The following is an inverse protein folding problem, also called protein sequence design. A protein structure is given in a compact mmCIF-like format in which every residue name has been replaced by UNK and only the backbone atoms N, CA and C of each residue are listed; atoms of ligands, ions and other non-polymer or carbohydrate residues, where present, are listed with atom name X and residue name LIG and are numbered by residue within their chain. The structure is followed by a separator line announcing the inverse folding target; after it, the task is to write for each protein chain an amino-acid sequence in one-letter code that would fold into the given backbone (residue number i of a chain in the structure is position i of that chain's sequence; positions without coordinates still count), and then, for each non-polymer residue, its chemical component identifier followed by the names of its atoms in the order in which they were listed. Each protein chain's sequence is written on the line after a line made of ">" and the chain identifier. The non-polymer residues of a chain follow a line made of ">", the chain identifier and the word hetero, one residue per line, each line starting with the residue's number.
data_IF_109963995397
#
_entry.id   IF_109963995397
#
_cell.length_a   1.000
_cell.length_b   1.000
_cell.length_c   1.000
_cell.angle_alpha   90.00
_cell.angle_beta   90.00
_cell.angle_gamma   90.00
#
_symmetry.space_group_name_H-M   'P 1'
#
loop_
_entity.id
_entity.type
_entity.pdbx_description
1 polymer ?
#
# COMPACT_ATOMS: atom_id res chain seq x y z
N UNK A 1 25.74 23.92 42.16
CA UNK A 1 24.69 22.67 41.59
C UNK A 1 23.63 23.38 41.23
N UNK A 2 22.95 23.51 39.80
CA UNK A 2 22.11 24.01 38.88
C UNK A 2 20.94 22.95 38.95
N UNK A 3 20.08 22.80 39.51
CA UNK A 3 18.62 22.06 39.09
C UNK A 3 17.51 22.38 38.15
N UNK A 4 18.57 21.71 36.91
CA UNK A 4 17.75 21.85 35.95
C UNK A 4 16.05 21.33 36.12
N UNK A 5 15.00 22.63 35.29
CA UNK A 5 13.62 21.40 35.64
C UNK A 5 13.11 20.53 34.92
N UNK A 6 12.32 20.17 36.30
CA UNK A 6 11.65 18.63 36.20
C UNK A 6 11.17 18.57 34.76
N UNK A 7 10.92 16.87 34.36
CA UNK A 7 10.92 16.95 33.01
C UNK A 7 9.48 17.45 32.16
N UNK A 8 9.23 18.09 31.42
CA UNK A 8 8.43 18.46 30.47
C UNK A 8 8.26 16.92 29.84
N UNK A 9 7.43 16.04 30.56
CA UNK A 9 6.71 14.72 30.04
C UNK A 9 5.72 14.95 29.25
N UNK A 10 5.86 15.41 27.80
CA UNK A 10 5.22 15.55 26.70
C UNK A 10 4.05 14.51 26.83
N UNK A 11 2.95 15.01 27.73
CA UNK A 11 1.49 14.27 27.65
C UNK A 11 1.47 13.55 26.53
N UNK A 12 1.22 12.09 26.35
CA UNK A 12 1.32 11.78 24.99
C UNK A 12 0.36 11.05 25.23
N UNK A 13 -0.86 11.58 24.19
CA UNK A 13 -1.90 11.91 23.85
C UNK A 13 -2.45 11.04 23.37
N UNK A 14 -3.58 10.10 24.10
CA UNK A 14 -3.92 8.46 23.53
C UNK A 14 -4.87 8.54 22.01
N UNK A 15 -4.53 9.91 21.24
CA UNK A 15 -5.60 10.33 20.04
C UNK A 15 -4.36 10.30 18.79
N UNK A 16 -4.98 9.44 17.73
CA UNK A 16 -4.12 10.21 16.43
C UNK A 16 -4.39 10.85 16.42
N UNK A 17 -3.37 11.76 15.69
CA UNK A 17 -2.91 12.70 15.42
C UNK A 17 -2.34 12.69 13.90
N UNK A 18 -2.93 14.18 13.00
CA UNK A 18 -2.36 14.25 11.62
C UNK A 18 -1.54 15.88 11.76
N UNK A 19 -0.62 15.55 11.22
CA UNK A 19 0.69 16.67 10.77
C UNK A 19 0.63 16.76 9.64
N UNK A 20 1.37 18.13 9.11
CA UNK A 20 1.89 18.75 7.97
C UNK A 20 3.00 18.63 8.14
N UNK A 21 3.53 18.29 7.47
CA UNK A 21 5.19 18.54 6.58
C UNK A 21 5.44 18.61 5.42
N UNK A 22 5.41 20.15 5.49
CA UNK A 22 5.04 20.72 3.34
C UNK A 22 4.04 19.73 3.08
N UNK A 23 4.38 18.84 1.89
CA UNK A 23 2.85 18.44 1.38
C UNK A 23 2.94 17.27 1.90
N UNK A 24 3.42 16.64 2.55
CA UNK A 24 3.60 15.46 3.57
C UNK A 24 2.79 15.44 4.46
N UNK A 25 1.87 14.14 4.46
CA UNK A 25 0.60 14.13 5.99
C UNK A 25 1.63 13.34 7.05
N UNK A 26 1.69 13.51 8.07
CA UNK A 26 2.55 12.79 9.58
C UNK A 26 1.17 12.28 9.98
N UNK A 27 1.13 11.43 9.92
CA UNK A 27 -0.03 10.83 11.27
C UNK A 27 0.76 9.57 12.27
N UNK A 28 0.53 10.71 13.50
CA UNK A 28 1.06 10.12 14.98
C UNK A 28 0.12 9.13 15.06
N UNK A 29 0.27 7.41 15.14
CA UNK A 29 -0.06 6.89 15.74
C UNK A 29 0.17 6.52 17.42
N UNK A 30 -0.18 6.57 18.25
CA UNK A 30 0.34 6.61 20.01
C UNK A 30 0.72 4.56 20.17
N UNK A 31 0.34 3.81 19.86
CA UNK A 31 0.59 2.92 20.24
C UNK A 31 0.01 1.94 18.88
N UNK A 32 0.87 1.07 19.09
CA UNK A 32 0.49 -0.75 18.06
C UNK A 32 -0.78 -1.23 18.45
N UNK A 33 -1.77 -0.87 18.13
CA UNK A 33 -3.03 -1.72 18.87
C UNK A 33 -3.77 -2.32 17.60
N UNK A 34 -4.42 -3.02 17.75
CA UNK A 34 -5.27 -3.81 16.45
C UNK A 34 -6.71 -2.48 16.28
N UNK A 35 -6.86 -1.88 17.53
CA UNK A 35 -8.42 -1.18 17.35
C UNK A 35 -7.22 0.25 16.99
N UNK A 36 -6.58 0.55 17.08
CA UNK A 36 -5.75 1.93 16.42
C UNK A 36 -5.68 1.70 15.15
N UNK A 37 -4.87 0.37 14.48
CA UNK A 37 -4.30 -0.46 13.20
C UNK A 37 -6.02 0.21 12.14
N UNK A 38 -7.29 -0.21 13.01
CA UNK A 38 -9.29 -0.11 12.32
C UNK A 38 -9.00 1.48 12.00
N UNK A 39 -8.81 1.81 13.32
CA UNK A 39 -8.75 3.41 13.39
C UNK A 39 -8.30 4.11 12.16
N UNK A 40 -6.92 4.14 12.41
CA UNK A 40 -5.98 4.18 11.54
C UNK A 40 -6.47 4.44 9.71
N UNK A 41 -6.76 3.18 9.40
CA UNK A 41 -7.74 3.18 7.75
C UNK A 41 -8.45 4.37 7.05
N UNK A 42 -9.32 4.65 8.57
CA UNK A 42 -10.15 5.48 8.05
C UNK A 42 -9.34 7.53 7.69
N UNK A 43 -8.38 7.06 8.84
CA UNK A 43 -7.51 8.68 8.70
C UNK A 43 -6.84 8.31 7.27
N UNK A 44 -6.21 7.21 7.27
CA UNK A 44 -5.34 7.46 5.89
C UNK A 44 -6.10 7.36 4.56
N UNK A 45 -7.59 7.24 4.72
CA UNK A 45 -8.12 6.99 3.56
C UNK A 45 -8.52 9.05 3.32
N UNK A 46 -9.15 9.54 4.33
CA UNK A 46 -9.04 11.12 4.51
C UNK A 46 -7.97 11.95 4.37
N UNK A 47 -7.29 11.18 4.93
CA UNK A 47 -5.70 12.11 4.13
C UNK A 47 -4.83 11.79 2.97
N UNK A 48 -5.54 11.12 2.25
CA UNK A 48 -4.98 10.65 1.22
C UNK A 48 -6.05 11.23 -0.10
N UNK A 49 -7.25 10.91 0.34
CA UNK A 49 -8.48 12.15 -0.24
C UNK A 49 -7.85 13.85 -0.34
N UNK A 50 -6.61 14.31 0.28
CA UNK A 50 -6.46 15.70 0.67
C UNK A 50 -4.94 15.67 -0.25
N UNK A 51 -4.97 14.54 -0.83
CA UNK A 51 -3.93 14.01 -2.07
C UNK A 51 -2.60 14.67 -1.90
N UNK A 52 -1.86 14.35 -0.67
CA UNK A 52 -0.82 14.43 -0.31
C UNK A 52 0.43 14.08 -1.24
N UNK A 53 1.59 14.75 -1.10
CA UNK A 53 2.92 14.25 -1.75
C UNK A 53 3.54 13.06 -1.52
N UNK A 54 2.78 12.44 0.05
CA UNK A 54 3.06 11.44 0.62
C UNK A 54 2.54 11.25 1.98
N UNK A 55 2.38 9.63 2.30
CA UNK A 55 1.74 9.65 3.90
C UNK A 55 2.75 9.08 4.75
N UNK A 56 2.91 9.17 6.19
CA UNK A 56 3.79 8.56 7.05
C UNK A 56 2.85 8.43 8.15
N UNK A 57 3.11 7.20 8.71
CA UNK A 57 2.64 6.89 9.97
C UNK A 57 4.08 6.47 10.70
N UNK A 58 3.37 7.64 12.04
CA UNK A 58 4.49 7.22 12.87
C UNK A 58 4.15 6.37 14.07
N UNK A 59 4.61 5.66 14.35
CA UNK A 59 4.14 4.48 15.69
C UNK A 59 5.24 4.93 16.86
N UNK A 60 4.17 5.48 17.85
CA UNK A 60 5.36 5.91 18.97
C UNK A 60 5.47 5.26 19.92
N UNK A 61 4.43 4.38 20.56
CA UNK A 61 4.91 3.46 21.25
C UNK A 61 4.60 1.65 20.61
N UNK A 62 5.71 0.69 21.00
CA UNK A 62 5.32 -0.53 20.32
C UNK A 62 5.72 -1.52 21.85
N UNK A 63 5.00 -1.82 22.23
CA UNK A 63 4.95 -2.42 23.39
C UNK A 63 3.93 -3.66 23.69
N UNK A 64 4.18 -5.03 23.54
CA UNK A 64 3.87 -6.11 23.34
C UNK A 64 2.81 -6.39 22.10
N UNK A 65 2.94 -6.28 21.22
CA UNK A 65 2.75 -6.23 19.67
C UNK A 65 3.06 -7.82 19.49
N UNK A 66 1.48 -8.50 18.97
CA UNK A 66 1.42 -9.35 18.62
C UNK A 66 1.49 -9.64 16.81
N UNK A 67 1.86 -10.25 16.30
CA UNK A 67 2.03 -10.85 14.84
C UNK A 67 0.76 -10.44 13.77
N UNK A 68 -0.10 -10.61 14.81
CA UNK A 68 -1.87 -10.25 14.12
C UNK A 68 -1.51 -8.45 13.69
N UNK A 69 -1.21 -7.36 14.90
CA UNK A 69 -1.36 -6.30 14.91
C UNK A 69 0.01 -5.83 13.83
N UNK A 70 1.12 -6.82 13.66
CA UNK A 70 2.18 -6.09 12.77
C UNK A 70 1.17 -6.77 11.60
N UNK A 71 0.55 -7.71 10.45
CA UNK A 71 0.25 -7.77 9.44
C UNK A 71 -0.83 -6.42 8.95
N UNK A 72 -2.24 -6.15 10.55
CA UNK A 72 -2.46 -4.87 10.00
C UNK A 72 -1.96 -4.09 9.54
N UNK A 73 -1.04 -3.36 10.62
CA UNK A 73 0.09 -2.17 10.20
C UNK A 73 0.44 -2.47 8.58
N UNK A 74 0.87 -3.52 8.18
CA UNK A 74 1.92 -4.20 6.71
C UNK A 74 0.32 -4.23 6.19
N UNK A 75 -0.70 -4.35 6.36
CA UNK A 75 -1.85 -3.92 5.83
C UNK A 75 -2.18 -2.96 4.76
N UNK A 76 -1.88 -1.87 5.51
CA UNK A 76 -1.66 -0.68 4.64
C UNK A 76 -1.10 -0.60 3.29
N UNK A 77 -0.28 -1.14 3.07
CA UNK A 77 0.74 -1.50 2.07
C UNK A 77 0.09 -2.15 1.02
N UNK A 78 -1.46 -2.51 1.22
CA UNK A 78 -2.42 -3.03 0.17
C UNK A 78 -3.27 -1.77 -0.25
N UNK A 79 -3.64 -0.91 0.19
CA UNK A 79 -3.99 0.75 0.36
C UNK A 79 -3.22 1.12 -0.61
N UNK A 80 -1.82 1.52 -0.38
CA UNK A 80 -0.54 1.68 -1.33
C UNK A 80 -0.73 1.11 -2.77
N UNK A 81 -1.45 -0.15 -2.54
CA UNK A 81 -0.97 -0.95 -3.93
C UNK A 81 -1.99 -0.30 -4.85
N UNK A 82 -3.56 -0.44 -4.31
CA UNK A 82 -4.35 0.41 -5.06
C UNK A 82 -4.53 1.78 -5.23
N UNK A 83 -3.32 2.77 -4.33
CA UNK A 83 -3.74 4.27 -4.38
C UNK A 83 -2.27 4.51 -5.26
N UNK A 84 -2.11 4.87 -6.62
CA UNK A 84 -0.37 5.62 -6.94
C UNK A 84 -0.36 6.53 -6.96
N UNK A 85 0.62 6.93 -6.43
CA UNK A 85 1.25 8.07 -6.52
C UNK A 85 1.53 9.09 -5.11
N UNK A 86 0.51 8.78 -4.32
CA UNK A 86 0.88 9.16 -2.98
C UNK A 86 1.78 7.95 -2.35
N UNK A 87 2.98 7.94 -2.13
CA UNK A 87 4.04 7.00 -0.96
C UNK A 87 3.43 6.62 0.34
N UNK A 88 3.63 5.75 0.84
CA UNK A 88 3.21 5.68 2.32
C UNK A 88 4.76 4.80 3.02
N UNK A 89 4.96 5.32 4.15
CA UNK A 89 6.02 5.20 4.95
C UNK A 89 5.56 5.41 6.73
N UNK A 90 5.91 3.95 7.20
CA UNK A 90 6.37 3.67 8.83
C UNK A 90 7.11 3.84 9.22
N UNK A 91 6.87 4.79 10.38
CA UNK A 91 8.23 5.28 11.49
C UNK A 91 7.85 4.43 12.36
N UNK A 92 8.77 3.51 12.78
CA UNK A 92 8.69 3.01 13.83
C UNK A 92 10.21 2.49 14.72
N UNK A 93 10.08 2.88 15.98
CA UNK A 93 11.77 2.73 16.64
C UNK A 93 11.45 1.51 16.79
N UNK A 94 11.05 0.51 16.46
CA UNK A 94 11.60 -1.15 16.77
C UNK A 94 12.05 -1.68 15.57
N UNK A 95 13.18 -2.28 15.36
CA UNK A 95 13.88 -3.23 13.51
C UNK A 95 12.52 -3.96 13.83
N UNK A 96 12.79 -5.02 14.49
CA UNK A 96 11.60 -5.93 14.10
C UNK A 96 10.38 -6.09 13.70
N UNK A 97 9.93 -4.59 14.13
CA UNK A 97 8.27 -4.43 12.89
C UNK A 97 8.88 -4.48 11.88
N UNK A 98 9.89 -3.68 11.88
CA UNK A 98 10.14 -2.85 10.21
C UNK A 98 10.44 -4.51 9.14
N UNK A 99 11.09 -5.10 9.54
CA UNK A 99 11.49 -6.92 9.58
C UNK A 99 10.29 -7.49 9.02
N UNK A 100 9.34 -7.27 10.15
CA UNK A 100 8.15 -8.36 10.03
C UNK A 100 7.19 -7.44 8.70
N UNK A 101 7.46 -5.81 8.70
CA UNK A 101 6.36 -5.31 7.69
C UNK A 101 6.91 -5.56 6.13
N UNK A 102 8.24 -5.75 6.00
CA UNK A 102 9.06 -6.00 4.74
C UNK A 102 8.48 -7.47 4.18
N UNK A 103 8.86 -8.09 5.34
CA UNK A 103 8.44 -10.08 4.94
C UNK A 103 6.90 -9.89 4.63
N UNK A 104 6.18 -8.96 4.94
CA UNK A 104 4.83 -8.87 4.76
C UNK A 104 4.46 -8.90 2.96
N UNK A 105 3.99 -9.65 2.18
CA UNK A 105 3.68 -9.27 0.70
C UNK A 105 2.71 -8.35 0.78
N UNK A 106 2.39 -7.37 1.56
CA UNK A 106 1.63 -5.90 1.25
C UNK A 106 2.98 -5.02 1.53
N UNK A 107 3.39 -5.10 2.52
CA UNK A 107 4.59 -4.26 3.40
C UNK A 107 5.26 -3.92 2.36
N UNK A 108 5.56 -4.63 1.16
CA UNK A 108 6.82 -4.02 0.51
C UNK A 108 6.56 -2.84 -1.01
N UNK A 109 4.99 -2.20 -0.30
CA UNK A 109 4.39 -1.28 -1.11
C UNK A 109 4.76 -0.26 0.05
N UNK A 110 4.97 -0.22 1.18
CA UNK A 110 5.44 0.52 1.59
C UNK A 110 7.64 1.13 1.92
N UNK A 111 7.61 2.05 2.74
CA UNK A 111 8.74 2.47 2.92
C UNK A 111 8.72 2.69 4.13
N UNK A 112 9.96 2.18 4.94
CA UNK A 112 9.85 1.51 6.77
C UNK A 112 11.24 2.33 6.78
N UNK A 113 11.29 2.55 8.34
CA UNK A 113 12.43 3.54 8.86
C UNK A 113 12.15 4.07 9.97
N UNK A 114 13.41 3.80 11.03
CA UNK A 114 12.83 4.44 12.62
C UNK A 114 13.12 5.54 12.50
N UNK A 115 13.19 6.49 11.77
CA UNK A 115 13.28 8.10 11.78
C UNK A 115 12.36 8.60 10.31
N UNK A 116 11.90 9.42 10.84
CA UNK A 116 11.39 10.31 9.77
C UNK A 116 12.39 10.65 8.47
N UNK A 117 13.33 11.16 8.69
CA UNK A 117 13.94 11.19 7.16
C UNK A 117 14.79 10.14 6.39
N UNK A 118 14.87 8.36 7.20
CA UNK A 118 14.87 7.55 6.50
C UNK A 118 13.83 7.29 5.88
N UNK A 119 12.35 7.14 6.35
CA UNK A 119 11.69 7.20 5.31
C UNK A 119 11.65 7.92 4.12
N UNK A 120 11.26 8.95 4.54
CA UNK A 120 11.06 10.12 3.62
C UNK A 120 12.36 9.97 2.45
N UNK A 121 13.62 9.31 2.39
CA UNK A 121 14.51 9.51 1.86
C UNK A 121 13.96 8.07 0.88
N UNK A 122 13.37 6.96 1.42
CA UNK A 122 13.22 6.03 0.78
C UNK A 122 12.07 6.20 -0.61
N UNK A 123 10.98 7.08 0.53
CA UNK A 123 9.79 7.93 -0.35
C UNK A 123 10.24 8.45 -1.49
N UNK A 124 11.25 9.51 -1.44
CA UNK A 124 11.73 10.82 -2.25
C UNK A 124 12.34 9.37 -3.95
N UNK A 125 12.98 8.52 -3.19
CA UNK A 125 13.59 7.50 -4.19
C UNK A 125 12.38 6.13 -4.82
N UNK A 126 11.18 6.14 -4.52
CA UNK A 126 10.05 5.72 -4.92
C UNK A 126 9.53 6.38 -5.63
N UNK A 127 9.68 8.04 -5.89
CA UNK A 127 9.17 8.84 -6.90
C UNK A 127 7.94 9.52 -6.54
N UNK A 128 7.54 10.56 -6.22
CA UNK A 128 6.96 11.51 -5.24
C UNK A 128 5.97 12.08 -6.88
N UNK A 129 4.14 11.53 -6.78
CA UNK A 129 3.27 12.19 -7.85
C UNK A 129 3.57 13.52 -8.85
N UNK A 130 3.54 14.08 -9.41
CA UNK A 130 3.28 14.74 -10.29
C UNK A 130 1.55 14.97 -9.68
N UNK A 131 1.03 16.40 -9.54
CA UNK A 131 -0.58 16.07 -9.23
C UNK A 131 -1.41 17.53 -9.61
N UNK A 132 -2.05 17.55 -10.38
CA UNK A 132 -2.72 19.20 -10.57
C UNK A 132 -4.17 18.38 -10.31
N UNK A 133 -5.13 19.80 -9.70
CA UNK A 133 -6.02 20.07 -9.12
C UNK A 133 -6.72 21.34 -9.27
N UNK A 134 -8.19 21.44 -9.54
CA UNK A 134 -8.88 21.82 -10.16
C UNK A 134 -10.36 22.27 -9.50
N UNK A 135 -10.24 23.66 -9.28
CA UNK A 135 -12.23 23.59 -8.88
C UNK A 135 -12.95 22.93 -9.98
N UNK A 136 -14.06 22.95 -10.12
CA UNK A 136 -15.01 23.01 -10.98
C UNK A 136 -16.48 23.65 -10.53
N UNK A 137 -17.29 24.19 -11.20
CA UNK A 137 -18.83 25.04 -11.06
C UNK A 137 -19.46 23.49 -10.84
N UNK A 138 -20.60 23.37 -10.15
CA UNK A 138 -21.60 22.18 -10.26
C UNK A 138 -22.20 22.10 -11.37
N UNK A 139 -21.67 21.88 -12.59
CA UNK A 139 -22.71 21.57 -13.98
C UNK A 139 -22.38 20.82 -14.53
N UNK A 140 -22.90 20.38 -15.58
CA UNK A 140 -22.19 18.76 -16.43
C UNK A 140 -21.71 20.13 -17.63
N UNK A 141 -21.55 21.45 -17.62
CA UNK A 141 -20.56 21.98 -18.65
C UNK A 141 -18.97 21.56 -17.86
N UNK A 142 -19.03 21.31 -17.02
CA UNK A 142 -17.52 21.08 -16.29
C UNK A 142 -17.09 19.92 -16.94
N UNK A 143 -17.87 19.11 -17.31
CA UNK A 143 -17.41 17.73 -17.73
C UNK A 143 -16.50 17.94 -19.18
N UNK A 144 -16.42 19.03 -19.95
CA UNK A 144 -15.82 19.24 -20.49
C UNK A 144 -14.19 20.15 -20.47
N UNK A 145 -14.37 21.28 -19.30
CA UNK A 145 -13.31 21.57 -18.38
C UNK A 145 -12.37 20.43 -17.93
N UNK A 146 -13.28 19.32 -17.24
CA UNK A 146 -12.59 18.32 -16.41
C UNK A 146 -11.73 17.22 -17.65
N UNK A 147 -11.89 17.03 -18.72
CA UNK A 147 -11.18 16.08 -20.14
C UNK A 147 -10.70 17.09 -20.69
N UNK A 148 -10.59 18.27 -20.89
CA UNK A 148 -9.76 19.37 -21.46
C UNK A 148 -8.08 19.31 -20.08
N UNK A 149 -8.81 19.49 -19.18
CA UNK A 149 -7.72 18.93 -17.50
C UNK A 149 -6.71 18.42 -17.46
N UNK A 150 -7.64 17.13 -17.73
CA UNK A 150 -6.92 15.75 -18.05
C UNK A 150 -6.01 15.64 -18.87
N UNK A 151 -6.70 16.21 -20.39
CA UNK A 151 -5.79 15.92 -21.46
C UNK A 151 -4.82 16.74 -21.65
N UNK A 152 -4.34 17.82 -21.10
CA UNK A 152 -3.73 18.95 -20.92
C UNK A 152 -2.51 18.00 -19.78
N UNK A 153 -2.71 17.38 -18.69
CA UNK A 153 -2.03 17.09 -17.92
C UNK A 153 -1.25 15.41 -17.95
N UNK A 154 -2.05 14.65 -18.69
CA UNK A 154 -1.54 13.32 -19.82
C UNK A 154 -0.49 14.01 -20.88
N UNK A 155 -0.90 14.92 -21.29
CA UNK A 155 0.56 15.89 -22.14
C UNK A 155 1.86 16.21 -21.21
N UNK A 156 1.46 17.13 -20.33
CA UNK A 156 2.15 17.37 -19.36
C UNK A 156 3.26 16.42 -18.51
N UNK A 157 2.73 15.66 -18.74
CA UNK A 157 3.50 13.95 -17.85
C UNK A 157 4.08 12.71 -18.96
N UNK A 158 3.50 13.31 -20.51
CA UNK A 158 4.03 12.27 -21.61
C UNK A 158 3.46 10.96 -21.62
N UNK A 159 2.04 11.13 -20.92
CA UNK A 159 1.35 9.91 -20.59
C UNK A 159 -0.08 10.23 -21.96
N UNK A 160 -0.10 10.48 -22.88
CA UNK A 160 -0.47 10.98 -24.09
C UNK A 160 -1.71 9.12 -24.74
N UNK A 161 -0.95 8.52 -24.94
CA UNK A 161 -1.68 7.38 -24.24
C UNK A 161 -2.89 6.81 -23.89
N UNK A 162 -2.76 7.63 -22.51
CA UNK A 162 -3.60 7.52 -21.54
C UNK A 162 -5.07 7.71 -21.73
N UNK A 163 -4.90 9.51 -22.63
CA UNK A 163 -5.84 10.22 -22.81
C UNK A 163 -7.34 9.55 -23.46
N UNK A 164 -7.69 8.80 -23.87
CA UNK A 164 -8.47 7.96 -24.50
C UNK A 164 -9.23 7.35 -23.80
N UNK A 165 -8.69 6.70 -22.73
CA UNK A 165 -8.65 5.96 -21.31
C UNK A 165 -9.62 6.21 -20.16
N UNK A 166 -8.57 7.91 -19.86
CA UNK A 166 -8.49 8.36 -18.59
C UNK A 166 -10.04 9.68 -18.82
N UNK A 167 -9.98 10.35 -19.69
CA UNK A 167 -11.24 11.19 -20.11
C UNK A 167 -12.51 10.63 -20.21
N UNK A 168 -12.97 9.68 -20.60
CA UNK A 168 -14.21 9.07 -20.07
C UNK A 168 -14.58 9.04 -18.51
N UNK A 169 -13.37 8.75 -17.60
CA UNK A 169 -13.57 7.80 -16.69
C UNK A 169 -13.50 9.33 -15.91
N UNK A 170 -12.88 10.64 -16.02
CA UNK A 170 -13.06 11.70 -15.44
C UNK A 170 -14.73 12.78 -15.29
N UNK A 171 -14.92 12.44 -17.12
CA UNK A 171 -16.29 13.27 -17.02
C UNK A 171 -17.14 11.98 -16.67
N UNK A 172 -17.57 10.87 -16.48
CA UNK A 172 -18.28 9.88 -15.64
C UNK A 172 -18.52 10.37 -14.25
N UNK A 173 -16.93 10.27 -13.38
CA UNK A 173 -17.23 10.61 -12.20
C UNK A 173 -17.66 12.41 -11.72
N UNK A 174 -17.33 13.39 -12.95
CA UNK A 174 -17.63 14.61 -12.42
C UNK A 174 -20.02 14.77 -13.27
N UNK A 175 -19.34 13.81 -14.30
CA UNK A 175 -20.85 14.29 -14.65
C UNK A 175 -22.18 13.32 -13.09
N UNK A 176 -21.28 12.35 -12.82
CA UNK A 176 -22.25 11.88 -11.39
C UNK A 176 -22.50 12.50 -10.10
N UNK A 177 -21.53 13.09 -10.24
CA UNK A 177 -21.17 14.48 -9.32
C UNK A 177 -22.11 15.49 -8.83
N UNK A 178 -22.17 15.95 -10.27
CA UNK A 178 -23.78 16.74 -10.60
C UNK A 178 -25.08 16.82 -10.75
N UNK A 179 -25.20 15.11 -11.12
CA UNK A 179 -26.03 14.88 -11.03
C UNK A 179 -26.68 13.78 -9.93
N UNK A 180 -25.56 13.88 -8.99
CA UNK A 180 -26.09 13.50 -7.61
C UNK A 180 -26.18 15.08 -6.29
N UNK A 181 -26.25 16.04 -7.37
CA UNK A 181 -26.34 17.26 -6.61
C UNK A 181 -25.02 18.19 -6.25
N UNK A 182 -24.39 17.64 -5.93
CA UNK A 182 -22.83 18.24 -5.41
C UNK A 182 -22.88 19.81 -6.00
N UNK A 183 -22.44 20.12 -4.66
CA UNK A 183 -22.62 22.10 -4.77
C UNK A 183 -20.79 22.30 -5.20
N UNK A 184 -19.93 22.14 -4.30
CA UNK A 184 -18.68 23.08 -4.61
C UNK A 184 -17.88 21.08 -4.92
N UNK A 185 -17.32 21.32 -6.02
CA UNK A 185 -17.14 20.21 -7.16
C UNK A 185 -15.44 20.77 -7.26
N UNK A 186 -14.27 19.40 -7.07
CA UNK A 186 -13.05 19.55 -6.80
C UNK A 186 -12.28 18.26 -7.70
N UNK A 187 -11.82 18.66 -8.83
CA UNK A 187 -10.43 17.05 -9.62
C UNK A 187 -9.39 17.40 -8.91
N UNK A 188 -8.89 16.21 -8.77
CA UNK A 188 -7.29 16.05 -8.40
C UNK A 188 -7.23 14.69 -9.31
N UNK A 189 -6.00 15.07 -10.26
CA UNK A 189 -5.53 14.05 -10.86
C UNK A 189 -3.79 14.10 -10.49
N UNK A 190 -3.65 12.50 -10.04
CA UNK A 190 -2.16 12.45 -9.76
C UNK A 190 -1.22 11.44 -10.63
N UNK A 191 -0.35 11.68 -10.82
CA UNK A 191 0.37 10.83 -11.87
C UNK A 191 1.75 9.96 -10.64
N UNK A 192 1.68 8.47 -11.48
CA UNK A 192 2.39 7.42 -10.78
C UNK A 192 3.09 7.02 -11.60
N UNK A 193 4.39 6.91 -12.11
CA UNK A 193 4.87 6.14 -13.30
C UNK A 193 4.21 6.02 -14.72
N UNK A 194 3.49 4.92 -14.96
CA UNK A 194 2.19 4.76 -16.23
C UNK A 194 1.17 4.49 -15.71
N UNK A 195 1.21 5.24 -14.71
CA UNK A 195 -0.62 5.11 -13.79
C UNK A 195 -0.96 6.48 -13.70
N UNK A 196 -2.51 6.66 -13.59
CA UNK A 196 -3.14 8.21 -13.15
C UNK A 196 -4.25 7.86 -12.11
N UNK A 197 -4.04 8.42 -11.32
CA UNK A 197 -5.54 8.63 -10.39
C UNK A 197 -6.44 10.03 -10.47
N UNK A 198 -7.40 9.75 -10.54
CA UNK A 198 -8.49 10.38 -10.64
C UNK A 198 -9.27 10.67 -9.31
N UNK A 199 -9.22 11.89 -8.92
CA UNK A 199 -10.17 11.81 -7.75
C UNK A 199 -11.22 13.23 -7.95
N UNK A 200 -12.55 13.24 -7.84
CA UNK A 200 -13.53 13.92 -7.81
C UNK A 200 -14.14 13.65 -6.51
N UNK A 201 -14.02 15.44 -5.62
CA UNK A 201 -14.26 15.47 -4.38
C UNK A 201 -15.65 16.44 -4.11
N UNK A 202 -16.21 16.67 -3.43
CA UNK A 202 -17.79 17.33 -3.39
C UNK A 202 -18.66 17.19 -2.00
N UNK A 203 -19.21 18.49 -1.53
CA UNK A 203 -19.63 18.62 0.01
C UNK A 203 -20.73 17.97 0.08
N UNK A 204 -21.24 17.25 -0.92
CA UNK A 204 -22.40 16.19 -0.57
C UNK A 204 -21.97 14.85 0.25
N UNK A 205 -22.37 14.62 1.45
CA UNK A 205 -21.85 13.32 1.93
C UNK A 205 -22.85 11.99 1.38
N UNK A 206 -22.31 11.22 0.89
CA UNK A 206 -22.86 10.21 0.12
C UNK A 206 -23.49 8.93 1.47
N UNK A 207 -24.70 8.29 1.31
CA UNK A 207 -24.61 6.62 2.13
C UNK A 207 -23.53 5.73 1.50
N UNK A 208 -22.74 5.73 2.30
CA UNK A 208 -21.54 4.76 2.07
C UNK A 208 -22.60 3.95 1.81
N UNK A 209 -22.66 3.13 0.62
CA UNK A 209 -23.05 1.65 -0.03
C UNK A 209 -22.18 0.48 0.31
N UNK A 210 -21.59 0.07 1.52
CA UNK A 210 -21.20 -0.86 2.21
C UNK A 210 -20.00 -1.33 1.42
N UNK A 211 -19.03 -0.30 1.74
CA UNK A 211 -17.92 -0.97 1.09
C UNK A 211 -17.61 -2.20 2.62
N UNK A 212 -17.72 -3.15 1.44
CA UNK A 212 -17.23 -4.57 2.12
C UNK A 212 -15.78 -4.41 2.00
N UNK A 213 -14.88 -4.00 2.84
CA UNK A 213 -13.67 -3.49 3.17
C UNK A 213 -12.81 -5.39 2.72
N UNK A 214 -13.16 -5.69 2.39
CA UNK A 214 -12.29 -6.73 1.25
C UNK A 214 -11.70 -6.37 0.45
N UNK A 215 -9.73 -6.50 0.88
CA UNK A 215 -8.77 -6.15 0.28
C UNK A 215 -8.79 -6.70 -1.61
N UNK A 216 -10.39 -7.30 -1.97
CA UNK A 216 -10.84 -7.90 -2.92
C UNK A 216 -11.67 -7.09 -3.80
N UNK A 217 -10.84 -6.33 -4.84
CA UNK A 217 -11.69 -5.33 -5.43
C UNK A 217 -13.17 -6.12 -6.21
N UNK A 218 -14.24 -5.90 -5.51
CA UNK A 218 -15.28 -6.08 -6.07
C UNK A 218 -16.18 -5.03 -6.37
N UNK A 219 -15.79 -4.63 -7.49
CA UNK A 219 -16.99 -3.53 -8.19
C UNK A 219 -18.51 -3.06 -7.21
N UNK A 220 -18.37 -1.84 -7.39
CA UNK A 220 -19.55 -1.26 -7.29
C UNK A 220 -20.55 -1.58 -8.43
N UNK A 221 -21.93 -1.38 -8.23
CA UNK A 221 -22.49 -1.97 -9.14
C UNK A 221 -22.61 -0.62 -10.00
N UNK A 222 -22.67 -0.91 -11.71
CA UNK A 222 -23.31 -0.56 -12.91
C UNK A 222 -22.78 0.53 -12.58
N UNK A 223 -21.13 1.43 -13.10
CA UNK A 223 -20.85 2.13 -14.27
C UNK A 223 -20.14 1.31 -15.25
N UNK A 224 -20.54 1.85 -16.54
CA UNK A 224 -20.16 1.07 -17.83
C UNK A 224 -18.37 1.07 -18.21
N UNK A 225 -17.72 1.30 -16.85
CA UNK A 225 -16.14 1.86 -17.74
C UNK A 225 -15.26 0.42 -17.52
N UNK A 226 -15.34 -0.15 -18.72
CA UNK A 226 -14.43 -0.88 -19.74
C UNK A 226 -13.51 -1.18 -18.71
N UNK A 227 -12.45 -2.44 -19.58
CA UNK A 227 -11.64 -2.88 -18.78
C UNK A 227 -10.29 -2.58 -18.82
N UNK A 228 -9.90 -0.88 -18.73
CA UNK A 228 -8.73 -0.27 -18.54
C UNK A 228 -8.57 0.21 -16.91
N UNK A 229 -9.46 0.05 -15.87
CA UNK A 229 -9.48 0.29 -14.73
C UNK A 229 -8.68 -0.51 -14.04
N UNK A 230 -7.66 -0.30 -13.66
CA UNK A 230 -6.93 -0.34 -12.13
C UNK A 230 -8.00 -0.77 -11.05
N UNK A 231 -8.52 0.46 -10.54
CA UNK A 231 -8.96 -0.10 -8.88
C UNK A 231 -10.00 1.59 -9.40
N UNK A 232 -10.86 1.25 -8.06
CA UNK A 232 -12.07 2.68 -8.02
C UNK A 232 -12.46 2.45 -6.91
N UNK A 233 -13.58 3.62 -6.28
CA UNK A 233 -14.46 3.32 -4.99
C UNK A 233 -14.79 5.05 -4.78
N UNK A 234 -15.34 4.49 -3.92
CA UNK A 234 -15.97 5.90 -2.75
C UNK A 234 -16.06 5.89 -1.50
N UNK A 235 -15.68 7.04 -0.74
CA UNK A 235 -16.08 7.07 0.29
C UNK A 235 -16.10 8.39 1.01
N UNK A 236 -16.63 8.52 2.26
CA UNK A 236 -16.97 9.75 3.09
C UNK A 236 -15.93 10.09 3.70
N UNK A 237 -15.28 11.74 4.36
CA UNK A 237 -13.97 12.01 5.00
C UNK A 237 -14.27 13.55 5.45
N UNK A 238 -14.27 13.71 6.27
CA UNK A 238 -14.03 14.90 6.72
C UNK A 238 -15.76 15.63 6.36
N UNK A 239 -16.87 15.03 6.64
CA UNK A 239 -18.17 15.91 5.86
C UNK A 239 -18.24 15.78 4.23
N UNK A 240 -17.17 15.54 3.33
CA UNK A 240 -17.16 15.66 2.43
C UNK A 240 -17.15 13.99 1.53
N UNK A 241 -17.69 13.84 0.28
CA UNK A 241 -17.62 12.77 -0.44
C UNK A 241 -16.27 12.75 -1.30
N UNK A 242 -16.14 11.47 -1.35
CA UNK A 242 -14.66 11.40 -2.53
C UNK A 242 -15.18 10.13 -3.42
N UNK A 243 -14.91 10.53 -5.31
CA UNK A 243 -15.42 9.37 -6.20
C UNK A 243 -13.92 9.27 -6.51
N UNK A 244 -13.11 7.87 -6.41
CA UNK A 244 -11.90 7.95 -7.11
C UNK A 244 -11.38 6.93 -7.90
N UNK A 245 -10.75 6.84 -9.05
CA UNK A 245 -10.32 5.50 -10.11
C UNK A 245 -9.18 5.70 -10.51
N UNK A 246 -8.50 4.74 -10.84
CA UNK A 246 -7.04 4.65 -11.06
C UNK A 246 -6.71 3.75 -12.53
N UNK A 247 -6.47 4.73 -13.64
CA UNK A 247 -6.25 4.16 -14.93
C UNK A 247 -4.54 3.44 -15.26
N UNK A 248 -4.55 2.37 -15.84
CA UNK A 248 -2.91 2.03 -15.91
C UNK A 248 -2.91 2.50 -17.36
N UNK A 249 -1.70 2.56 -17.98
CA UNK A 249 -1.37 1.84 -19.28
C UNK A 249 -0.83 0.56 -19.12
N UNK A 250 -1.73 -0.20 -20.00
CA UNK A 250 -1.65 -1.77 -20.02
C UNK A 250 -0.76 -2.34 -18.82
N UNK A 251 -1.00 -3.09 -17.99
CA UNK A 251 -0.46 -4.14 -17.82
C UNK A 251 0.55 -5.12 -18.84
N UNK A 252 1.75 -5.09 -19.19
CA UNK A 252 1.63 -6.50 -19.83
C UNK A 252 0.93 -7.32 -19.82
N UNK A 253 0.31 -7.44 -20.54
CA UNK A 253 -0.50 -9.05 -20.70
C UNK A 253 1.07 -9.66 -20.63
N UNK A 254 1.09 -10.65 -19.16
CA UNK A 254 1.98 -12.39 -19.61
C UNK A 254 0.87 -12.98 -20.59
N UNK A 255 1.19 -12.65 -21.71
CA UNK A 255 0.11 -13.28 -22.73
C UNK A 255 0.82 -14.79 -22.80
N UNK A 256 0.21 -15.47 -22.66
CA UNK A 256 0.65 -16.98 -22.00
C UNK A 256 1.71 -17.41 -23.26
N UNK A 257 2.88 -17.46 -22.42
CA UNK A 257 4.02 -18.44 -23.32
C UNK A 257 3.67 -19.74 -22.19
N UNK A 258 2.51 -20.83 -22.58
CA UNK A 258 2.48 -22.07 -22.19
C UNK A 258 3.39 -22.38 -23.57
N UNK A 259 4.23 -23.46 -22.69
CA UNK A 259 5.59 -24.46 -23.38
C UNK A 259 4.47 -24.97 -24.51
N UNK A 260 4.19 -25.00 -25.82
CA UNK A 260 3.55 -26.17 -26.87
C UNK A 260 4.38 -27.53 -26.23
N UNK A 261 3.62 -28.52 -25.43
CA UNK A 261 4.44 -29.30 -25.61
C UNK A 261 4.46 -30.67 -26.86
N UNK A 262 5.48 -30.75 -27.29
CA UNK A 262 6.01 -31.62 -28.12
C UNK A 262 5.89 -33.23 -27.37
N UNK A 263 5.18 -33.67 -27.27
CA UNK A 263 5.31 -35.04 -27.05
C UNK A 263 5.60 -35.87 -28.26
N UNK A 264 7.02 -36.13 -28.87
CA UNK A 264 8.16 -37.24 -28.92
C UNK A 264 8.77 -38.09 -28.54
N UNK A 265 8.08 -39.45 -28.18
CA UNK A 265 8.95 -40.89 -27.17
C UNK A 265 10.59 -40.69 -28.15
N UNK A 266 10.89 -40.92 -27.34
CA UNK A 266 11.86 -42.05 -27.35
C UNK A 266 12.58 -42.46 -26.33
N UNK A 267 11.84 -43.89 -25.86
CA UNK A 267 12.68 -45.05 -25.11
C UNK A 267 13.95 -44.94 -23.88
N UNK A 268 13.62 -45.40 -22.43
CA UNK A 268 14.55 -45.79 -21.48
C UNK A 268 15.82 -46.47 -22.13
N UNK A 269 17.01 -47.31 -21.03
CA UNK A 269 16.31 -47.31 -19.39
C UNK A 269 17.46 -46.62 -18.78
N UNK A 270 17.55 -46.53 -17.05
CA UNK A 270 17.84 -48.34 -16.27
C UNK A 270 17.87 -47.36 -14.96
N UNK A 271 17.11 -48.51 -13.96
CA UNK A 271 17.14 -48.63 -13.14
C UNK A 271 18.48 -49.03 -11.99
N UNK A 272 18.53 -48.56 -10.78
CA UNK A 272 17.84 -49.78 -9.67
C UNK A 272 17.22 -48.88 -8.98
N UNK A 273 15.65 -49.66 -8.18
CA UNK A 273 15.80 -50.44 -7.25
C UNK A 273 16.43 -50.93 -6.44
N UNK A 274 15.65 -50.52 -5.19
CA UNK A 274 15.38 -51.72 -3.83
C UNK A 274 14.81 -50.75 -3.15
N UNK A 275 13.51 -51.30 -1.97
CA UNK A 275 12.87 -52.72 -1.87
C UNK A 275 11.68 -52.15 -0.72
N UNK A 276 10.76 -53.11 -0.67
CA UNK A 276 9.46 -52.91 0.07
C UNK A 276 9.40 -53.34 1.43
N UNK A 277 8.40 -52.77 2.09
CA UNK A 277 7.80 -53.01 3.27
C UNK A 277 7.58 -54.83 3.70
N UNK A 278 7.73 -55.01 4.34
CA UNK A 278 6.92 -55.94 5.93
C UNK A 278 6.51 -56.13 7.04
N UNK A 279 6.09 -56.37 8.28
CA UNK A 279 6.08 -56.35 9.74
C UNK A 279 6.84 -57.67 10.49
N UNK A 280 7.16 -57.53 11.41
CA UNK A 280 6.70 -57.88 12.74
C UNK A 280 7.76 -58.02 14.18
N UNK A 281 6.82 -57.63 15.18
CA UNK A 281 7.39 -58.18 16.51
C UNK A 281 8.79 -58.20 16.97
N UNK A 282 8.77 -57.79 18.57
CA UNK A 282 9.70 -58.09 19.45
C UNK A 282 10.74 -56.52 19.37
N UNK A 283 11.42 -56.31 20.64
CA UNK A 283 11.36 -56.38 22.27
C UNK A 283 12.84 -56.08 22.77
N UNK A 284 12.76 -55.08 23.87
CA UNK A 284 13.99 -54.79 24.17
C UNK A 284 14.91 -53.98 23.66
N UNK A 285 14.82 -52.66 24.24
CA UNK A 285 15.73 -52.02 25.55
C UNK A 285 17.28 -52.13 25.26
N UNK A 286 17.68 -51.20 25.98
CA UNK A 286 18.84 -50.48 26.17
C UNK A 286 19.43 -49.99 25.42
N UNK A 287 19.68 -48.12 26.28
CA UNK A 287 21.10 -47.61 26.14
C UNK A 287 21.83 -46.79 25.80
N UNK A 288 22.05 -46.05 25.92
CA UNK A 288 23.08 -44.83 25.59
C UNK A 288 24.97 -45.56 25.98
N UNK A 289 26.00 -45.52 25.59
CA UNK A 289 26.61 -44.16 25.95
C UNK A 289 27.27 -43.14 24.81
N UNK A 290 27.53 -42.29 25.76
CA UNK A 290 28.50 -40.99 25.12
C UNK A 290 29.86 -41.08 24.89
N UNK A 291 30.47 -40.56 24.15
CA UNK A 291 32.32 -40.23 24.06
C UNK A 291 32.24 -38.98 23.56
N UNK A 292 32.71 -38.18 24.21
CA UNK A 292 34.23 -36.72 24.14
C UNK A 292 35.22 -37.71 24.31
N UNK A 293 36.10 -37.08 24.01
CA UNK A 293 37.18 -36.05 23.82
C UNK A 293 38.04 -36.22 23.00
N UNK A 294 38.18 -35.09 22.44
CA UNK A 294 39.75 -34.68 21.61
C UNK A 294 40.26 -33.39 21.02
N UNK A 295 41.51 -32.44 21.84
CA UNK A 295 41.66 -31.19 21.73
C UNK A 295 42.49 -31.04 20.61
N UNK A 296 42.96 -29.57 20.12
CA UNK A 296 43.36 -29.47 19.01
C UNK A 296 43.82 -28.06 19.08
N UNK A 297 44.78 -27.27 19.58
CA UNK A 297 45.47 -26.26 19.86
C UNK A 297 46.24 -26.18 18.51
N UNK A 298 46.27 -24.71 17.84
CA UNK A 298 46.88 -24.48 16.79
C UNK A 298 46.79 -22.89 16.68
N UNK A 299 47.97 -22.40 17.67
CA UNK A 299 48.03 -20.99 17.20
C UNK A 299 48.97 -20.69 15.45
N UNK A 300 49.22 -19.55 15.89
CA UNK A 300 50.29 -18.65 15.05
C UNK A 300 50.13 -18.46 13.68
N UNK A 301 50.08 -17.02 12.83
CA UNK A 301 50.37 -16.51 11.47
C UNK A 301 49.93 -15.27 11.51
N UNK A 302 50.69 -14.06 12.30
CA UNK A 302 50.50 -12.80 11.58
C UNK A 302 51.86 -12.79 10.90
N UNK A 303 51.85 -11.92 10.04
CA UNK A 303 53.15 -11.30 9.07
C UNK A 303 52.20 -10.16 8.28
N UNK A 304 52.43 -8.94 8.06
CA UNK A 304 52.34 -7.97 6.93
C UNK A 304 51.80 -6.68 7.43
#
# INVERSE_FOLDING_TARGET
>A
MWEGPPGATARVTDQIKTFRLGEFALIDMPDLAASRCSQMRSTLSAEWALSPSGLMVRVTRIEGYDAATVRALAGFGSMVKHWPGTPMGIVAPCPSVHDLVTQHPSGRFLATGQTIPAVLKQMWGAGVASTVTIELAPTLRSVDGARSTVTMACLDWGLAKLIPKVSPVVGQLVARAVLEGAGDLHLSLSQHKARIRVLVEDDVPRASHGAREDGTGRRSPATTLGEHLGARGEFNAGGRHFAWAVVEAQRPALAGMVPRNRRADLAHPCAPTVGRVDTRAGGEDWAEPGWEPGCGDGGMGGWG
#
